data_IF_561939936983
#
_entry.id   IF_561939936983
#
_cell.length_a   1.000
_cell.length_b   1.000
_cell.length_c   1.000
_cell.angle_alpha   90.00
_cell.angle_beta   90.00
_cell.angle_gamma   90.00
#
_symmetry.space_group_name_H-M   'P 1'
#
loop_
_entity.id
_entity.type
_entity.pdbx_description
1 polymer ?
#
# COMPACT_ATOMS: atom_id res chain seq x y z
N UNK A 1 4.54 5.10 14.05
CA UNK A 1 5.16 6.12 12.17
C UNK A 1 3.70 6.19 11.54
N UNK A 2 3.74 7.83 11.69
CA UNK A 2 2.32 8.42 10.76
C UNK A 2 2.74 8.27 9.60
N UNK A 3 1.38 7.97 8.59
CA UNK A 3 1.19 7.88 7.54
C UNK A 3 -0.38 8.26 6.81
N UNK A 4 -0.78 8.73 5.88
CA UNK A 4 -1.51 8.49 5.27
C UNK A 4 -2.30 10.00 4.93
N UNK A 5 -1.39 11.03 4.87
CA UNK A 5 -1.94 12.53 4.78
C UNK A 5 -2.06 12.16 3.49
N UNK A 6 -0.97 11.94 2.75
CA UNK A 6 -0.78 12.24 1.08
C UNK A 6 -2.79 11.40 0.08
N UNK A 7 -3.01 10.15 0.96
CA UNK A 7 -4.21 9.63 0.21
C UNK A 7 -5.39 10.38 0.96
N UNK A 8 -5.09 11.13 1.86
CA UNK A 8 -5.98 12.21 2.59
C UNK A 8 -6.22 12.93 1.92
N UNK A 9 -5.22 14.13 1.55
CA UNK A 9 -5.34 14.66 0.75
C UNK A 9 -6.39 14.72 -0.68
N UNK A 10 -5.49 14.10 -1.24
CA UNK A 10 -6.33 13.49 -2.80
C UNK A 10 -7.86 12.73 -2.75
N UNK A 11 -7.91 12.34 -1.72
CA UNK A 11 -9.58 12.47 -1.24
C UNK A 11 -10.15 13.40 -0.91
N UNK A 12 -9.87 14.44 0.33
CA UNK A 12 -10.76 15.21 0.09
C UNK A 12 -10.62 16.29 -1.40
N UNK A 13 -9.62 16.53 -1.85
CA UNK A 13 -9.80 17.45 -2.97
C UNK A 13 -10.52 16.78 -4.19
N UNK A 14 -10.88 15.34 -3.84
CA UNK A 14 -12.07 14.54 -4.92
C UNK A 14 -13.07 14.70 -4.46
N UNK A 15 -13.86 14.73 -3.04
CA UNK A 15 -15.02 14.81 -2.19
C UNK A 15 -15.80 15.54 -3.39
N UNK A 16 -16.94 15.07 -3.69
CA UNK A 16 -17.72 15.28 -4.43
C UNK A 16 -19.04 14.24 -4.28
N UNK A 17 -20.25 14.86 -4.13
CA UNK A 17 -21.31 14.10 -4.53
C UNK A 17 -22.03 13.98 -6.27
N UNK A 18 -22.08 12.92 -6.71
CA UNK A 18 -23.06 12.95 -7.95
C UNK A 18 -24.21 12.54 -7.88
N UNK A 19 -25.05 13.43 -8.51
CA UNK A 19 -26.46 13.11 -8.97
C UNK A 19 -27.04 11.40 -8.18
N UNK A 20 -26.14 10.24 -8.76
CA UNK A 20 -27.16 9.38 -8.85
C UNK A 20 -26.37 8.99 -6.99
N UNK A 21 -25.95 9.39 -6.38
CA UNK A 21 -25.49 9.91 -4.89
C UNK A 21 -26.57 10.31 -4.52
N UNK A 22 -26.74 11.67 -5.06
CA UNK A 22 -27.85 11.95 -4.11
C UNK A 22 -29.37 11.45 -4.22
N UNK A 23 -29.65 11.25 -5.75
CA UNK A 23 -30.63 10.53 -5.70
C UNK A 23 -30.78 8.68 -4.73
N UNK A 24 -29.83 8.33 -4.14
CA UNK A 24 -30.15 7.45 -3.73
C UNK A 24 -30.30 7.84 -2.27
N UNK A 25 -29.22 9.17 -1.90
CA UNK A 25 -29.33 9.58 -0.42
C UNK A 25 -30.87 10.26 -0.16
N UNK A 26 -31.74 10.71 -1.31
CA UNK A 26 -32.94 11.31 -1.11
C UNK A 26 -33.70 9.87 -0.93
N UNK A 27 -33.85 9.27 -2.07
CA UNK A 27 -34.92 8.13 -2.64
C UNK A 27 -35.05 7.17 -1.42
N UNK A 28 -33.65 6.43 -0.70
CA UNK A 28 -33.57 5.04 -0.29
C UNK A 28 -32.75 5.64 0.83
N UNK A 29 -32.41 6.55 1.24
CA UNK A 29 -31.99 7.12 2.92
C UNK A 29 -33.52 8.11 3.08
N UNK A 30 -33.71 8.67 2.61
CA UNK A 30 -34.89 9.82 3.26
C UNK A 30 -33.98 11.13 3.69
N UNK A 31 -32.84 11.71 2.82
CA UNK A 31 -32.60 12.54 3.52
C UNK A 31 -33.65 13.96 2.98
N UNK A 32 -33.76 15.26 3.56
CA UNK A 32 -34.59 15.74 3.16
C UNK A 32 -33.86 16.95 1.59
N UNK A 33 -34.99 17.27 1.20
CA UNK A 33 -34.40 18.25 -0.23
C UNK A 33 -33.00 19.40 -0.08
N UNK A 34 -33.15 20.17 1.20
CA UNK A 34 -32.43 21.25 1.40
C UNK A 34 -31.31 20.57 1.70
N UNK A 35 -30.85 19.16 2.40
CA UNK A 35 -29.32 18.85 2.32
C UNK A 35 -29.37 18.37 1.02
N UNK A 36 -30.22 17.23 0.40
CA UNK A 36 -29.56 17.19 -0.89
C UNK A 36 -28.78 18.05 -2.02
N UNK A 37 -29.53 19.32 -1.95
CA UNK A 37 -28.94 20.48 -2.42
C UNK A 37 -27.93 21.38 -1.86
N UNK A 38 -27.76 21.52 -0.89
CA UNK A 38 -26.31 21.42 0.17
C UNK A 38 -25.06 20.26 -0.38
N UNK A 39 -25.58 19.24 -0.50
CA UNK A 39 -24.47 18.47 -0.66
C UNK A 39 -24.02 18.60 -2.41
N UNK A 40 -25.58 18.92 -3.06
CA UNK A 40 -25.07 19.36 -4.94
C UNK A 40 -23.84 20.42 -4.80
N UNK A 41 -24.03 21.46 -4.19
CA UNK A 41 -22.96 22.11 -3.89
C UNK A 41 -21.77 22.20 -2.96
N UNK A 42 -21.37 20.88 -2.58
CA UNK A 42 -20.51 20.94 -1.28
C UNK A 42 -19.67 20.89 -1.90
N UNK A 43 -18.34 21.81 -1.11
CA UNK A 43 -16.93 22.26 -1.04
C UNK A 43 -16.39 21.73 0.32
N UNK A 44 -15.99 21.18 0.42
CA UNK A 44 -14.73 21.07 1.94
C UNK A 44 -13.92 22.49 1.88
N UNK A 45 -14.27 23.10 3.33
CA UNK A 45 -14.05 24.52 3.23
C UNK A 45 -13.12 24.24 5.09
N UNK A 46 -13.18 23.37 5.37
CA UNK A 46 -12.34 23.50 7.03
C UNK A 46 -11.17 23.28 6.53
N UNK A 47 -10.19 23.40 7.60
CA UNK A 47 -9.07 23.70 7.29
C UNK A 47 -7.80 22.36 8.08
N UNK A 48 -7.28 21.46 7.56
CA UNK A 48 -6.39 20.49 7.99
C UNK A 48 -5.29 20.58 8.69
N UNK A 49 -5.29 20.16 10.02
CA UNK A 49 -3.57 20.52 10.57
C UNK A 49 -2.91 19.08 10.72
N UNK A 50 -1.79 18.66 10.61
CA UNK A 50 -1.47 17.51 10.50
C UNK A 50 0.00 17.40 10.92
N UNK A 51 0.26 16.37 11.79
CA UNK A 51 1.56 15.76 11.82
C UNK A 51 2.40 15.40 10.51
N UNK A 52 3.66 15.49 10.03
CA UNK A 52 4.37 15.14 8.94
C UNK A 52 4.62 13.65 8.70
N UNK A 53 4.44 13.01 7.47
CA UNK A 53 4.41 11.55 7.26
C UNK A 53 5.42 11.20 7.66
N UNK A 54 5.87 9.99 8.27
CA UNK A 54 7.34 9.43 8.80
C UNK A 54 7.73 9.77 10.31
N UNK A 55 6.85 10.63 10.83
CA UNK A 55 7.39 11.10 12.26
C UNK A 55 6.90 9.91 13.30
N UNK A 56 7.63 9.56 14.23
CA UNK A 56 7.61 9.02 15.69
C UNK A 56 6.20 9.95 16.30
N UNK A 57 4.95 9.34 16.36
CA UNK A 57 3.96 9.68 16.92
C UNK A 57 3.38 8.74 18.02
N UNK A 58 3.12 9.23 19.43
CA UNK A 58 2.67 8.60 20.84
C UNK A 58 0.91 8.39 21.02
N UNK A 59 0.86 7.60 21.79
CA UNK A 59 -0.90 7.43 22.44
C UNK A 59 -0.79 9.02 22.51
N UNK A 60 -2.40 9.24 22.70
CA UNK A 60 -2.77 11.03 22.90
C UNK A 60 -2.24 11.73 22.39
N UNK A 61 -1.65 11.77 21.50
CA UNK A 61 -1.01 13.00 20.74
C UNK A 61 -2.37 13.31 19.29
N UNK A 62 -2.84 14.23 19.36
CA UNK A 62 -3.64 14.25 18.08
C UNK A 62 -2.64 14.55 16.75
N UNK A 63 -2.87 13.84 15.87
CA UNK A 63 -2.16 13.28 14.61
C UNK A 63 -2.65 14.71 13.62
N UNK A 64 -3.94 14.68 13.69
CA UNK A 64 -5.12 15.65 12.67
C UNK A 64 -5.64 16.14 13.15
N UNK A 65 -5.80 17.28 13.16
CA UNK A 65 -6.94 18.49 13.35
C UNK A 65 -7.78 18.81 12.31
N UNK A 66 -8.92 19.01 12.66
CA UNK A 66 -9.84 19.45 11.52
C UNK A 66 -10.81 20.84 11.83
N UNK A 67 -10.78 21.86 11.80
CA UNK A 67 -11.20 22.89 12.41
C UNK A 67 -12.01 23.63 10.96
N UNK A 68 -13.52 23.60 10.94
CA UNK A 68 -14.58 24.77 10.61
C UNK A 68 -16.14 23.71 10.80
N UNK A 69 -17.12 24.06 9.29
CA UNK A 69 -18.00 24.04 9.58
C UNK A 69 -18.74 22.61 10.29
N UNK A 70 -19.61 21.90 10.89
CA UNK A 70 -19.53 20.62 11.34
C UNK A 70 -19.73 19.46 10.26
N UNK A 71 -20.63 19.99 9.39
CA UNK A 71 -20.80 18.96 8.06
C UNK A 71 -20.04 18.68 7.51
N UNK A 72 -18.62 19.62 7.32
CA UNK A 72 -17.39 19.38 6.82
C UNK A 72 -16.39 18.12 7.70
N UNK A 73 -16.73 18.23 8.97
CA UNK A 73 -15.81 17.53 10.13
C UNK A 73 -16.11 16.27 9.62
N UNK A 74 -17.59 16.59 9.91
CA UNK A 74 -18.52 15.21 10.00
C UNK A 74 -18.67 14.40 8.68
N UNK A 75 -18.66 14.96 7.75
CA UNK A 75 -18.24 14.18 6.08
C UNK A 75 -16.75 13.19 6.11
N UNK A 76 -15.48 13.76 6.45
CA UNK A 76 -14.28 13.58 6.45
C UNK A 76 -13.69 12.52 7.48
N UNK A 77 -14.70 12.30 8.86
CA UNK A 77 -14.40 11.65 9.89
C UNK A 77 -13.56 10.63 9.53
N UNK A 78 -14.50 9.21 9.34
CA UNK A 78 -14.69 8.20 9.24
C UNK A 78 -13.40 7.86 7.72
N UNK A 79 -13.65 8.82 7.02
CA UNK A 79 -12.04 8.66 5.88
C UNK A 79 -11.11 9.00 6.34
N UNK A 80 -11.10 9.67 7.24
CA UNK A 80 -9.60 10.27 7.93
C UNK A 80 -9.23 9.14 8.47
N UNK A 81 -10.17 8.76 9.92
CA UNK A 81 -10.11 7.36 10.87
C UNK A 81 -9.45 6.03 9.97
N UNK A 82 -10.06 5.74 9.08
CA UNK A 82 -9.81 4.22 8.03
C UNK A 82 -8.72 4.48 7.14
N UNK A 83 -8.08 5.80 6.35
CA UNK A 83 -6.63 5.91 5.85
C UNK A 83 -5.57 6.08 6.78
N UNK A 84 -5.82 6.51 7.93
CA UNK A 84 -4.53 6.92 8.86
C UNK A 84 -4.52 5.70 9.59
N UNK A 85 -5.50 5.11 10.31
CA UNK A 85 -5.31 3.95 11.01
C UNK A 85 -4.51 2.75 10.24
N UNK A 86 -4.85 2.39 8.95
CA UNK A 86 -4.50 1.46 7.84
C UNK A 86 -3.26 1.89 7.46
N UNK A 87 -2.32 2.39 7.20
CA UNK A 87 -1.31 3.25 6.67
C UNK A 87 -0.52 3.34 7.84
N UNK A 88 -0.95 3.89 9.45
CA UNK A 88 0.03 4.26 10.13
C UNK A 88 0.86 2.98 11.04
N UNK A 89 -0.34 1.93 10.92
CA UNK A 89 -0.50 0.76 11.16
C UNK A 89 0.97 -0.56 10.04
N UNK A 90 0.67 -0.21 9.13
CA UNK A 90 1.71 -0.52 8.15
C UNK A 90 3.05 0.02 8.63
N UNK A 91 2.88 1.21 8.22
CA UNK A 91 3.92 2.38 8.45
C UNK A 91 5.13 1.62 10.10
N UNK A 92 4.69 1.80 10.55
CA UNK A 92 5.15 1.52 12.11
C UNK A 92 5.36 0.11 12.50
N UNK A 93 4.75 -1.33 11.66
CA UNK A 93 5.29 -2.68 11.71
C UNK A 93 6.29 -2.63 10.69
N UNK A 94 6.96 -1.86 9.63
CA UNK A 94 7.55 -1.25 8.94
C UNK A 94 8.97 -0.84 9.16
N UNK A 95 8.89 0.13 10.15
CA UNK A 95 9.73 0.70 11.04
C UNK A 95 10.44 -0.07 12.11
N UNK A 96 9.39 -0.66 13.02
CA UNK A 96 9.87 -1.72 13.54
C UNK A 96 10.87 -3.11 13.18
N UNK A 97 10.45 -3.33 11.73
CA UNK A 97 12.05 -4.20 10.82
C UNK A 97 12.64 -3.95 11.10
N UNK A 98 12.58 -2.39 10.67
CA UNK A 98 13.94 -1.43 9.72
C UNK A 98 14.56 -1.36 11.31
N UNK A 99 14.31 -0.93 12.47
CA UNK A 99 14.91 -0.83 13.77
C UNK A 99 15.84 -2.23 14.24
N UNK A 100 15.31 -3.36 13.45
CA UNK A 100 16.36 -4.28 13.83
C UNK A 100 17.36 -4.74 12.58
N UNK A 101 17.16 -4.69 11.59
CA UNK A 101 17.48 -5.08 10.38
C UNK A 101 19.10 -3.95 9.80
N UNK A 102 18.98 -2.87 10.82
CA UNK A 102 20.21 -1.82 10.59
C UNK A 102 20.02 -1.56 8.52
N UNK A 103 21.14 -2.21 8.22
CA UNK A 103 21.42 -1.41 6.75
C UNK A 103 20.92 -2.62 5.70
N UNK A 104 20.22 -3.35 6.41
CA UNK A 104 20.36 -4.71 5.44
C UNK A 104 18.84 -4.59 4.65
N UNK A 105 18.99 -4.37 2.88
CA UNK A 105 17.80 -4.68 2.51
C UNK A 105 16.58 -5.16 2.31
N UNK A 106 15.04 -4.16 2.54
CA UNK A 106 13.69 -4.60 2.74
C UNK A 106 12.96 -4.67 1.53
N UNK A 107 12.74 -5.69 1.62
CA UNK A 107 11.39 -5.82 0.02
C UNK A 107 10.12 -5.81 0.89
N UNK A 108 9.26 -5.11 0.56
CA UNK A 108 7.75 -5.71 0.68
C UNK A 108 7.04 -6.56 -0.79
N UNK A 109 6.87 -7.76 -0.05
CA UNK A 109 5.92 -8.48 -0.71
C UNK A 109 4.84 -8.95 -0.53
N UNK A 110 3.91 -7.90 0.11
CA UNK A 110 2.59 -7.81 1.20
C UNK A 110 1.71 -8.21 0.07
N UNK A 111 1.55 -7.65 -1.32
CA UNK A 111 0.27 -7.25 -2.15
C UNK A 111 -0.56 -8.27 -1.77
N UNK A 112 -0.26 -9.63 -2.22
CA UNK A 112 -1.52 -10.94 -2.24
C UNK A 112 -2.21 -11.46 -1.13
N UNK A 113 -1.59 -10.26 -0.22
CA UNK A 113 -2.22 -10.63 1.71
C UNK A 113 -2.99 -9.29 1.98
N UNK A 114 -2.93 -8.36 1.48
CA UNK A 114 -3.37 -7.05 1.64
C UNK A 114 -4.97 -7.51 1.71
N UNK A 115 -5.57 -6.60 2.28
CA UNK A 115 -7.04 -6.72 2.00
C UNK A 115 -7.61 -5.40 0.57
N UNK A 116 -7.41 -6.66 -0.27
CA UNK A 116 -8.35 -5.56 -1.57
C UNK A 116 -6.58 -4.80 -1.98
N UNK A 117 -6.67 -4.48 -3.68
CA UNK A 117 -5.98 -4.03 -4.35
C UNK A 117 -5.48 -2.74 -3.85
N UNK A 118 -6.45 -1.50 -3.18
CA UNK A 118 -6.10 -0.28 -3.29
C UNK A 118 -5.29 -0.37 -1.98
N UNK A 119 -5.48 -1.11 -1.04
CA UNK A 119 -5.09 -1.43 0.76
C UNK A 119 -3.53 -1.98 0.24
N UNK A 120 -3.36 -2.83 -1.01
CA UNK A 120 -2.11 -3.27 -1.81
C UNK A 120 -1.01 -2.38 -2.25
N UNK A 121 -1.91 -1.14 -2.57
CA UNK A 121 -1.11 -0.32 -3.14
C UNK A 121 -0.90 0.86 -2.35
N UNK A 122 -1.59 1.29 -1.07
CA UNK A 122 -1.24 2.55 0.00
C UNK A 122 -0.37 1.53 1.03
N UNK A 123 -0.45 0.12 1.21
CA UNK A 123 0.12 -0.50 2.17
C UNK A 123 1.58 -0.64 1.56
N UNK A 124 1.94 -0.66 0.61
CA UNK A 124 3.28 -0.71 -0.09
C UNK A 124 3.73 0.38 0.17
N UNK A 125 3.21 2.17 -0.25
CA UNK A 125 3.56 3.17 -0.01
C UNK A 125 3.78 3.73 1.97
N UNK A 126 2.83 3.06 2.39
CA UNK A 126 2.89 2.87 3.83
C UNK A 126 4.78 2.20 4.61
N UNK A 127 5.00 1.46 3.88
CA UNK A 127 5.85 0.37 4.20
C UNK A 127 7.14 1.32 3.84
N UNK A 128 7.15 1.45 3.09
CA UNK A 128 8.48 2.58 2.30
C UNK A 128 8.29 3.49 3.24
N UNK A 129 7.50 4.26 3.52
CA UNK A 129 7.28 5.53 4.48
C UNK A 129 7.96 4.68 6.05
N UNK A 130 7.62 3.73 6.21
CA UNK A 130 8.36 3.24 7.62
C UNK A 130 9.51 2.29 7.54
N UNK A 131 10.05 2.54 5.97
CA UNK A 131 11.70 2.39 5.80
C UNK A 131 12.31 1.13 4.90
N UNK A 132 11.03 0.64 4.12
CA UNK A 132 11.43 -0.33 2.89
C UNK A 132 11.98 0.10 2.06
N UNK A 133 12.73 -0.57 0.99
CA UNK A 133 13.70 0.42 0.19
C UNK A 133 13.40 -0.21 -1.34
N UNK A 134 12.12 -1.11 -1.30
CA UNK A 134 11.33 -1.62 -2.71
C UNK A 134 10.63 -2.47 -2.83
N UNK A 135 9.60 -2.64 -3.79
CA UNK A 135 8.21 -3.71 -3.39
C UNK A 135 8.58 -4.63 -4.67
N UNK A 136 7.44 -5.41 -4.87
CA UNK A 136 6.70 -6.18 -5.65
C UNK A 136 6.11 -5.59 -6.31
N UNK A 137 5.11 -4.73 -6.07
CA UNK A 137 4.16 -4.19 -6.76
C UNK A 137 4.76 -3.25 -7.53
N UNK A 138 4.99 -3.51 -8.79
CA UNK A 138 5.17 -3.15 -9.60
C UNK A 138 4.11 -1.36 -10.05
N UNK A 139 2.79 -1.48 -9.64
CA UNK A 139 1.91 -0.11 -10.17
C UNK A 139 2.18 0.59 -9.10
N UNK A 140 2.60 0.06 -7.72
CA UNK A 140 2.65 1.22 -6.65
C UNK A 140 4.50 1.65 -6.88
N UNK A 141 5.07 0.98 -7.55
CA UNK A 141 6.34 1.53 -7.73
C UNK A 141 6.27 2.65 -8.92
N UNK A 142 5.69 2.64 -9.95
CA UNK A 142 5.14 3.72 -10.82
C UNK A 142 4.54 4.57 -10.03
N UNK A 143 3.27 4.29 -9.28
CA UNK A 143 2.87 5.66 -9.04
C UNK A 143 3.32 6.18 -7.89
N UNK A 144 4.40 5.71 -6.80
CA UNK A 144 4.93 6.36 -6.12
C UNK A 144 6.85 6.54 -5.93
N UNK A 145 7.13 6.22 -7.14
CA UNK A 145 8.64 6.23 -7.52
C UNK A 145 9.55 5.06 -6.77
N UNK A 146 8.52 4.50 -6.28
CA UNK A 146 9.20 3.21 -5.15
C UNK A 146 9.83 2.48 -6.45
N UNK A 147 11.07 1.82 -5.96
CA UNK A 147 11.89 0.80 -6.65
C UNK A 147 10.81 -0.57 -6.62
N UNK A 148 10.93 -1.11 -8.24
CA UNK A 148 10.71 -2.48 -8.39
C UNK A 148 11.42 -2.88 -8.28
N UNK A 149 11.37 -4.42 -7.13
CA UNK A 149 12.04 -5.79 -7.45
C UNK A 149 11.39 -6.68 -6.90
N UNK A 150 11.64 -7.48 -7.65
CA UNK A 150 11.30 -9.09 -7.21
C UNK A 150 11.59 -10.74 -7.65
N UNK A 151 11.25 -11.49 -7.61
CA UNK A 151 11.74 -12.82 -8.08
C UNK A 151 10.32 -13.24 -8.95
N UNK A 152 10.83 -14.77 -9.43
CA UNK A 152 10.10 -15.51 -10.33
C UNK A 152 9.30 -16.41 -9.16
N UNK A 153 8.06 -16.43 -9.78
CA UNK A 153 7.35 -17.15 -8.81
C UNK A 153 7.22 -18.77 -8.66
N UNK A 154 6.78 -19.57 -8.19
CA UNK A 154 6.34 -20.76 -7.68
C UNK A 154 6.39 -22.06 -8.86
N UNK A 155 4.98 -21.05 -9.55
CA UNK A 155 4.33 -21.60 -10.46
C UNK A 155 5.36 -21.82 -12.14
N UNK A 156 6.57 -20.76 -11.80
CA UNK A 156 6.89 -20.82 -13.28
C UNK A 156 8.19 -22.43 -12.87
N UNK A 157 8.60 -22.25 -11.81
CA UNK A 157 9.18 -23.46 -11.53
C UNK A 157 8.36 -24.87 -11.82
N UNK A 158 7.26 -24.79 -11.47
CA UNK A 158 6.14 -25.46 -11.34
C UNK A 158 5.84 -26.32 -13.42
N UNK A 159 5.77 -25.15 -13.99
CA UNK A 159 5.95 -25.15 -15.61
C UNK A 159 7.01 -25.52 -15.94
N UNK A 160 7.74 -26.27 -15.34
CA UNK A 160 9.16 -26.69 -16.22
C UNK A 160 9.07 -28.30 -15.50
N UNK A 161 9.86 -29.17 -16.00
CA UNK A 161 9.99 -30.70 -15.41
C UNK A 161 10.80 -30.42 -14.01
N UNK A 162 11.89 -29.55 -13.61
CA UNK A 162 13.08 -29.35 -12.76
C UNK A 162 13.02 -28.05 -12.30
N UNK A 163 13.94 -27.77 -11.39
CA UNK A 163 13.92 -26.21 -10.79
C UNK A 163 15.33 -26.11 -11.70
N UNK A 164 16.21 -26.60 -12.54
CA UNK A 164 17.26 -26.46 -13.29
C UNK A 164 16.68 -26.05 -14.77
N UNK A 165 15.73 -26.54 -14.98
CA UNK A 165 15.19 -26.07 -16.48
C UNK A 165 14.63 -25.24 -16.22
N UNK A 166 13.71 -24.69 -15.28
CA UNK A 166 13.06 -23.69 -14.64
C UNK A 166 14.47 -22.48 -14.62
N UNK A 167 15.24 -22.11 -14.02
CA UNK A 167 16.15 -21.22 -13.36
C UNK A 167 16.84 -21.14 -14.50
N UNK A 168 17.73 -22.16 -15.64
CA UNK A 168 18.12 -21.62 -16.97
C UNK A 168 17.18 -21.02 -17.82
N UNK A 169 15.92 -21.43 -18.10
CA UNK A 169 14.83 -20.65 -18.53
C UNK A 169 14.54 -18.99 -18.05
N UNK A 170 14.59 -18.73 -16.97
CA UNK A 170 14.46 -18.05 -16.35
C UNK A 170 16.17 -16.94 -16.37
N UNK A 171 17.43 -17.31 -16.27
CA UNK A 171 18.41 -17.09 -16.75
C UNK A 171 18.92 -16.14 -18.16
N UNK A 172 18.05 -16.75 -18.93
CA UNK A 172 18.19 -16.44 -20.20
C UNK A 172 17.88 -15.08 -20.45
N UNK A 173 16.73 -14.52 -19.89
CA UNK A 173 15.72 -13.43 -20.12
C UNK A 173 16.30 -12.21 -19.13
N UNK A 174 16.90 -12.73 -18.06
CA UNK A 174 17.23 -11.47 -16.44
C UNK A 174 18.84 -11.84 -16.29
N UNK A 175 19.37 -11.03 -16.79
CA UNK A 175 20.67 -10.79 -16.12
C UNK A 175 21.48 -10.39 -14.68
N UNK A 176 20.52 -9.94 -13.99
CA UNK A 176 20.56 -9.80 -12.25
C UNK A 176 19.13 -10.61 -11.45
N UNK A 177 19.35 -11.81 -11.74
CA UNK A 177 18.23 -12.89 -11.05
C UNK A 177 18.28 -13.03 -9.81
N UNK A 178 17.17 -13.32 -9.35
CA UNK A 178 17.32 -13.95 -7.60
C UNK A 178 16.48 -15.08 -8.15
N UNK A 179 16.79 -16.39 -7.74
CA UNK A 179 15.89 -17.64 -7.73
C UNK A 179 15.12 -17.82 -6.90
N UNK A 180 14.53 -18.48 -6.86
CA UNK A 180 13.46 -19.09 -5.81
C UNK A 180 13.53 -20.53 -5.26
N UNK A 181 14.31 -20.78 -4.47
CA UNK A 181 14.54 -22.01 -4.47
C UNK A 181 13.82 -23.21 -3.46
N UNK A 182 12.61 -22.95 -2.98
CA UNK A 182 12.15 -23.88 -2.34
C UNK A 182 10.39 -24.04 -2.89
N UNK A 183 10.67 -24.54 -4.16
CA UNK A 183 9.16 -25.13 -4.71
C UNK A 183 9.11 -26.12 -4.49
N UNK A 184 10.38 -27.09 -4.20
CA UNK A 184 10.25 -28.44 -3.76
C UNK A 184 11.47 -28.85 -2.83
N UNK A 185 12.16 -29.15 -2.64
CA UNK A 185 13.38 -29.74 -1.92
C UNK A 185 14.50 -28.16 -1.79
N UNK A 186 14.80 -27.27 -0.71
CA UNK A 186 15.56 -25.81 -0.80
C UNK A 186 16.42 -26.66 -1.15
N UNK A 187 16.90 -27.46 -0.10
CA UNK A 187 18.65 -27.92 -0.03
C UNK A 187 19.21 -29.29 -0.29
N UNK A 188 18.18 -30.08 -1.59
CA UNK A 188 18.39 -31.17 -2.11
C UNK A 188 18.33 -31.07 -3.42
N UNK A 189 17.42 -29.49 -4.08
CA UNK A 189 17.14 -29.59 -5.50
C UNK A 189 17.22 -27.78 -5.66
N UNK A 190 16.37 -27.26 -4.92
CA UNK A 190 16.42 -25.93 -5.31
C UNK A 190 18.38 -24.80 -4.91
N UNK A 191 18.92 -25.06 -4.25
CA UNK A 191 20.04 -23.98 -4.06
C UNK A 191 21.13 -25.00 -4.62
N UNK A 192 21.09 -26.53 -5.10
CA UNK A 192 22.19 -27.21 -5.97
C UNK A 192 22.17 -26.49 -7.35
N UNK A 193 20.72 -26.80 -7.81
CA UNK A 193 20.06 -25.85 -9.30
C UNK A 193 20.50 -24.50 -9.20
N UNK A 194 20.22 -23.60 -8.66
CA UNK A 194 20.57 -22.46 -9.06
C UNK A 194 22.00 -21.84 -8.72
N UNK A 195 22.87 -22.76 -7.59
CA UNK A 195 24.28 -22.30 -7.89
C UNK A 195 24.40 -23.33 -9.32
N UNK A 196 24.38 -24.17 -9.93
CA UNK A 196 24.80 -24.86 -11.47
C UNK A 196 24.47 -23.80 -12.39
N UNK A 197 23.14 -23.10 -12.41
CA UNK A 197 22.87 -21.89 -13.25
C UNK A 197 23.48 -21.32 -12.98
N UNK A 198 24.15 -20.56 -12.02
CA UNK A 198 24.53 -19.43 -11.76
C UNK A 198 26.10 -19.38 -12.46
N UNK A 199 26.80 -20.54 -12.17
CA UNK A 199 28.31 -20.99 -12.87
C UNK A 199 28.11 -21.12 -14.41
N UNK A 200 27.22 -21.32 -15.49
CA UNK A 200 26.72 -21.68 -16.24
C UNK A 200 26.77 -20.03 -17.12
#
# INVERSE_FOLDING_TARGET
IFAGLERLVSYINKLKFTETDLEYLRDEVGYKDDFIDYLRNFKFTATIRSVVEGEVVFNKEPLIQVEGPLVDCQLVETAILNIVNYQTLIATKAARIRSVVGNDALMEFGTRRAQELDAAIWGTRAAYIGGFDATSNVRAGKIFGIPASGTHAHALVQAYRNDYEAFKAYATTHKDCVFLVDTYDTLKSGVPNAIRVAKE
#
